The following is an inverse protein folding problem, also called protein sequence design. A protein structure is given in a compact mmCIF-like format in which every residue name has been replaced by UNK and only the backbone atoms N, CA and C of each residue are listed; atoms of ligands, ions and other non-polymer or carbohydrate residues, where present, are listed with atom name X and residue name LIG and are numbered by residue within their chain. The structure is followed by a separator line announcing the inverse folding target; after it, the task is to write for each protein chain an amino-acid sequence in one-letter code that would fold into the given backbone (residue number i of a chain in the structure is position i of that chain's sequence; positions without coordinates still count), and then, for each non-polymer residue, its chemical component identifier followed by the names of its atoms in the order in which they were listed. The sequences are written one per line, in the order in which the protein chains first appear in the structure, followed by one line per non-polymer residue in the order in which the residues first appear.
data_IF_072610406271
#
_entry.id   IF_072610406271
#
_cell.length_a   1.000
_cell.length_b   1.000
_cell.length_c   1.000
_cell.angle_alpha   90.00
_cell.angle_beta   90.00
_cell.angle_gamma   90.00
#
_symmetry.space_group_name_H-M   'P 1'
#
loop_
_entity.id
_entity.type
_entity.pdbx_description
1 polymer ?
#
# COMPACT_ATOMS: atom_id res chain seq x y z
N UNK A 1 -17.80 -2.52 -47.86
CA UNK A 1 -18.51 -3.34 -46.94
C UNK A 1 -17.42 -3.56 -45.91
N UNK A 2 -17.41 -2.64 -44.18
CA UNK A 2 -16.75 -2.78 -43.38
C UNK A 2 -17.05 -4.14 -42.71
N UNK A 3 -16.40 -4.90 -42.10
CA UNK A 3 -17.38 -5.92 -41.40
C UNK A 3 -16.68 -5.18 -40.40
N UNK A 4 -17.27 -4.76 -39.49
CA UNK A 4 -17.45 -4.19 -37.50
C UNK A 4 -16.56 -5.87 -37.38
N UNK A 5 -15.71 -5.73 -36.98
CA UNK A 5 -15.40 -7.29 -36.12
C UNK A 5 -16.15 -6.44 -34.53
N UNK A 6 -16.42 -6.89 -34.40
CA UNK A 6 -17.27 -6.48 -32.27
C UNK A 6 -16.29 -7.50 -32.02
N UNK A 7 -15.23 -7.16 -30.91
CA UNK A 7 -14.47 -7.95 -30.40
C UNK A 7 -15.03 -8.29 -29.08
N UNK A 8 -15.71 -9.16 -28.75
CA UNK A 8 -16.21 -9.34 -27.37
C UNK A 8 -15.60 -9.30 -25.60
N UNK A 9 -16.29 -8.82 -25.19
CA UNK A 9 -15.35 -8.22 -24.06
C UNK A 9 -15.82 -9.05 -22.74
N UNK A 10 -15.14 -9.25 -22.02
CA UNK A 10 -15.24 -10.02 -20.35
C UNK A 10 -14.80 -9.08 -19.26
N UNK A 11 -15.44 -9.56 -18.19
CA UNK A 11 -15.09 -8.61 -16.81
C UNK A 11 -15.14 -9.75 -15.86
N UNK A 12 -13.47 -9.59 -15.19
CA UNK A 12 -13.64 -10.64 -14.03
C UNK A 12 -13.86 -9.88 -12.83
N UNK A 13 -14.72 -9.94 -11.87
CA UNK A 13 -15.18 -9.76 -10.70
C UNK A 13 -14.24 -10.18 -9.29
N UNK A 14 -14.76 -9.48 -8.88
CA UNK A 14 -13.77 -9.56 -7.10
C UNK A 14 -14.50 -9.05 -6.05
N UNK A 15 -14.48 -9.39 -5.23
CA UNK A 15 -14.47 -8.56 -4.24
C UNK A 15 -13.72 -8.36 -3.55
N UNK A 16 -13.63 -7.39 -2.28
CA UNK A 16 -12.55 -6.61 -1.70
C UNK A 16 -12.06 -8.16 -0.88
N UNK A 17 -10.72 -7.88 -1.57
CA UNK A 17 -9.68 -8.88 -0.88
C UNK A 17 -9.07 -8.32 0.32
N UNK A 18 -8.38 -9.56 1.22
CA UNK A 18 -7.20 -8.98 2.16
C UNK A 18 -5.73 -7.98 1.20
N UNK A 19 -5.96 -7.43 2.42
CA UNK A 19 -4.72 -6.54 2.21
C UNK A 19 -3.28 -6.82 1.52
N UNK A 20 -3.33 -7.93 2.52
CA UNK A 20 -1.76 -8.77 2.18
C UNK A 20 -1.67 -10.04 1.28
N UNK A 21 -1.67 -9.85 0.29
CA UNK A 21 -2.08 -10.91 -1.07
C UNK A 21 -0.53 -11.39 -1.42
N UNK A 22 -0.33 -12.54 -1.68
CA UNK A 22 1.05 -13.40 -2.47
C UNK A 22 0.65 -14.11 -3.94
N UNK A 23 1.60 -14.81 -4.20
CA UNK A 23 1.49 -15.24 -5.61
C UNK A 23 0.60 -16.74 -5.48
N UNK A 24 0.75 -17.28 -3.89
CA UNK A 24 0.14 -18.47 -3.60
C UNK A 24 -1.42 -18.30 -3.04
N UNK A 25 -2.22 -16.44 -2.74
CA UNK A 25 -3.25 -16.61 -2.26
C UNK A 25 -4.33 -17.19 -3.61
N UNK A 26 -5.12 -17.84 -2.74
CA UNK A 26 -5.99 -18.72 -3.94
C UNK A 26 -7.28 -17.54 -5.18
N UNK A 27 -7.12 -16.40 -4.26
CA UNK A 27 -7.60 -15.50 -5.20
C UNK A 27 -6.91 -15.02 -6.58
N UNK A 28 -5.77 -14.82 -6.23
CA UNK A 28 -4.57 -14.21 -7.04
C UNK A 28 -4.81 -15.48 -7.86
N UNK A 29 -4.50 -16.74 -7.34
CA UNK A 29 -4.16 -17.61 -8.75
C UNK A 29 -5.45 -17.82 -9.44
N UNK A 30 -6.46 -18.05 -8.90
CA UNK A 30 -7.77 -17.84 -10.08
C UNK A 30 -7.88 -16.89 -10.86
N UNK A 31 -7.46 -15.78 -10.63
CA UNK A 31 -7.69 -14.47 -11.34
C UNK A 31 -6.59 -14.53 -12.28
N UNK A 32 -5.34 -15.56 -12.36
CA UNK A 32 -4.29 -15.21 -13.43
C UNK A 32 -4.93 -16.35 -13.92
N UNK A 33 -5.63 -17.46 -13.84
CA UNK A 33 -6.22 -18.66 -14.33
C UNK A 33 -7.64 -17.96 -15.45
N UNK A 34 -7.99 -16.65 -15.06
CA UNK A 34 -8.50 -16.68 -15.26
C UNK A 34 -8.47 -15.71 -16.57
N UNK A 35 -7.79 -14.49 -16.37
CA UNK A 35 -6.98 -13.53 -17.27
C UNK A 35 -6.34 -14.45 -18.13
N UNK A 36 -5.91 -15.61 -18.07
CA UNK A 36 -5.10 -16.51 -19.24
C UNK A 36 -6.58 -17.11 -20.59
N UNK A 37 -7.34 -17.67 -19.67
CA UNK A 37 -8.46 -17.97 -20.65
C UNK A 37 -9.15 -17.03 -21.01
N UNK A 38 -9.42 -15.85 -20.89
CA UNK A 38 -9.65 -14.85 -21.90
C UNK A 38 -9.11 -14.46 -22.63
N UNK A 39 -7.43 -14.19 -21.95
CA UNK A 39 -6.86 -13.97 -23.67
C UNK A 39 -6.57 -15.64 -24.76
N UNK A 40 -6.85 -16.69 -24.05
CA UNK A 40 -7.27 -17.86 -24.96
C UNK A 40 -8.53 -17.73 -25.71
N UNK A 41 -9.35 -16.86 -25.20
CA UNK A 41 -10.66 -16.93 -26.41
C UNK A 41 -10.43 -15.44 -27.08
N UNK A 42 -9.55 -15.26 -27.02
CA UNK A 42 -9.33 -13.64 -27.69
C UNK A 42 -9.83 -13.03 -27.38
N UNK A 43 -10.69 -12.83 -26.02
CA UNK A 43 -11.18 -11.69 -25.72
C UNK A 43 -11.19 -10.48 -25.11
N UNK A 44 -11.28 -9.08 -24.94
CA UNK A 44 -10.77 -7.97 -24.48
C UNK A 44 -11.12 -8.45 -23.18
N UNK A 45 -10.49 -7.61 -22.32
CA UNK A 45 -10.61 -7.48 -20.52
C UNK A 45 -11.45 -6.22 -19.95
N UNK A 46 -12.26 -5.83 -19.39
CA UNK A 46 -12.61 -5.03 -18.92
C UNK A 46 -12.14 -4.80 -17.66
N UNK A 47 -11.02 -4.07 -17.07
CA UNK A 47 -10.37 -3.40 -15.98
C UNK A 47 -10.91 -2.08 -15.95
N UNK A 48 -10.03 -2.06 -14.09
CA UNK A 48 -10.48 0.10 -14.01
C UNK A 48 -8.96 0.52 -12.95
N UNK A 49 -9.26 1.41 -12.30
CA UNK A 49 -8.67 2.13 -11.13
C UNK A 49 -9.33 2.44 -9.74
N UNK A 50 -8.55 2.29 -9.03
CA UNK A 50 -8.80 3.34 -7.72
C UNK A 50 -9.39 1.97 -6.50
N UNK A 51 -9.10 0.89 -6.77
CA UNK A 51 -9.36 0.11 -6.11
C UNK A 51 -8.77 -1.52 -6.16
N UNK A 52 -7.54 -2.14 -5.16
CA UNK A 52 -6.72 -2.90 -5.45
C UNK A 52 -6.80 -3.95 -6.43
N UNK A 53 -8.78 -4.77 -6.27
CA UNK A 53 -9.02 -5.71 -7.35
C UNK A 53 -8.90 -5.81 -8.44
N UNK A 54 -9.41 -4.27 -8.69
CA UNK A 54 -9.30 -3.78 -10.45
C UNK A 54 -7.67 -3.38 -10.82
N UNK A 55 -7.38 -2.74 -9.91
CA UNK A 55 -5.62 -2.84 -9.99
C UNK A 55 -4.73 -3.55 -10.63
N UNK A 56 -5.32 -4.83 -9.59
CA UNK A 56 -4.33 -6.26 -10.35
C UNK A 56 -5.28 -6.54 -11.80
N UNK A 57 -6.24 -6.45 -11.84
CA UNK A 57 -6.84 -7.08 -13.25
C UNK A 57 -6.42 -5.83 -14.53
N UNK A 58 -6.13 -4.70 -13.84
CA UNK A 58 -5.38 -3.99 -14.98
C UNK A 58 -3.64 -4.36 -14.69
N UNK A 59 -2.86 -4.24 -14.03
CA UNK A 59 -1.95 -5.28 -14.45
C UNK A 59 -1.74 -6.43 -15.26
N UNK A 60 -2.63 -7.42 -15.13
CA UNK A 60 -2.72 -8.69 -15.37
C UNK A 60 -3.05 -8.54 -16.89
N UNK A 61 -3.70 -7.53 -17.04
CA UNK A 61 -3.93 -7.37 -18.78
C UNK A 61 -2.39 -6.81 -19.63
N UNK A 62 -2.15 -5.63 -18.85
CA UNK A 62 -0.66 -5.32 -19.00
C UNK A 62 -0.04 -6.41 -19.09
N UNK A 63 0.85 -7.45 -18.18
CA UNK A 63 1.43 -8.68 -18.74
C UNK A 63 1.39 -9.47 -19.39
N UNK A 64 0.22 -9.83 -19.64
CA UNK A 64 -0.04 -10.78 -20.71
C UNK A 64 -0.94 -10.11 -22.15
N UNK A 65 -0.41 -8.76 -22.03
CA UNK A 65 -0.52 -8.13 -23.45
C UNK A 65 -2.06 -8.39 -23.84
N UNK A 66 -3.19 -8.22 -23.05
CA UNK A 66 -4.74 -8.30 -23.42
C UNK A 66 -4.75 -7.04 -23.90
N UNK A 67 -6.14 -7.25 -24.87
CA UNK A 67 -6.82 -5.69 -24.85
C UNK A 67 -7.68 -5.55 -24.24
N UNK A 68 -7.67 -4.38 -23.73
CA UNK A 68 -7.80 -4.02 -22.30
C UNK A 68 -8.80 -2.54 -22.76
N UNK A 69 -10.35 -2.51 -21.84
CA UNK A 69 -11.08 -1.32 -21.82
C UNK A 69 -10.78 -1.01 -20.36
N UNK A 70 -10.33 0.01 -20.07
CA UNK A 70 -9.86 0.82 -18.36
C UNK A 70 -11.02 1.37 -18.31
N UNK A 71 -12.25 1.53 -17.21
CA UNK A 71 -12.84 2.16 -16.85
C UNK A 71 -11.92 3.57 -15.62
N UNK A 72 -12.38 4.02 -15.75
CA UNK A 72 -12.12 5.44 -15.35
C UNK A 72 -13.03 5.92 -14.38
N UNK A 73 -13.14 5.98 -13.48
CA UNK A 73 -13.98 6.98 -12.61
C UNK A 73 -13.61 8.22 -12.52
N UNK A 74 -14.19 9.33 -12.59
CA UNK A 74 -14.04 10.45 -12.62
C UNK A 74 -15.34 11.67 -11.84
N UNK A 75 -14.56 12.89 -11.96
CA UNK A 75 -15.30 14.06 -11.88
C UNK A 75 -15.94 14.76 -12.60
N UNK A 76 -14.65 15.10 -13.45
CA UNK A 76 -14.67 15.67 -15.05
C UNK A 76 -13.83 15.25 -15.99
N UNK A 77 -13.54 16.06 -17.08
CA UNK A 77 -12.91 15.49 -18.16
C UNK A 77 -11.39 15.57 -17.93
N UNK A 78 -10.99 17.06 -17.50
CA UNK A 78 -9.73 17.37 -16.85
C UNK A 78 -8.95 16.43 -15.98
N UNK A 79 -10.09 15.63 -14.93
CA UNK A 79 -9.18 14.51 -14.24
C UNK A 79 -9.05 13.30 -14.95
N UNK A 80 -10.20 13.06 -16.08
CA UNK A 80 -9.71 12.08 -17.00
C UNK A 80 -8.67 12.18 -17.81
N UNK A 81 -8.31 12.74 -17.89
CA UNK A 81 -7.08 13.07 -19.16
C UNK A 81 -5.96 12.43 -18.08
N UNK A 82 -5.93 13.66 -16.82
CA UNK A 82 -4.51 13.08 -15.92
C UNK A 82 -4.46 11.75 -15.66
N UNK A 83 -5.96 11.14 -15.29
CA UNK A 83 -5.48 9.88 -14.77
C UNK A 83 -5.39 8.53 -15.76
N UNK A 84 -5.83 9.03 -17.19
CA UNK A 84 -5.31 8.38 -18.02
C UNK A 84 -3.86 8.18 -18.40
N UNK A 85 -2.95 9.58 -18.23
CA UNK A 85 -1.71 9.71 -18.29
C UNK A 85 -1.41 8.73 -16.93
N UNK A 86 -1.26 8.58 -15.99
CA UNK A 86 -1.01 8.14 -14.36
C UNK A 86 -0.93 6.43 -14.97
N UNK A 87 -2.59 6.16 -15.17
CA UNK A 87 -2.77 4.90 -15.24
C UNK A 87 -1.72 3.91 -16.81
N UNK A 88 -1.33 5.02 -17.32
CA UNK A 88 -0.54 4.63 -18.62
C UNK A 88 1.15 4.06 -18.22
N UNK A 89 1.12 5.25 -17.30
CA UNK A 89 2.66 5.33 -16.70
C UNK A 89 2.53 4.43 -15.15
N UNK A 90 1.81 4.16 -14.66
CA UNK A 90 1.75 3.36 -13.51
C UNK A 90 1.93 1.36 -13.88
N UNK A 91 0.77 1.79 -14.85
CA UNK A 91 0.79 0.09 -15.36
C UNK A 91 1.72 -0.45 -16.55
N UNK A 92 2.38 0.91 -17.13
CA UNK A 92 3.02 0.11 -18.42
C UNK A 92 1.92 -0.17 -19.25
N UNK A 93 1.07 0.48 -19.74
CA UNK A 93 -0.02 0.36 -20.37
C UNK A 93 0.29 0.59 -21.68
N UNK A 94 0.07 -0.27 -23.35
CA UNK A 94 0.32 -0.10 -24.23
C UNK A 94 -0.81 0.79 -24.94
N UNK A 95 -1.01 1.58 -25.76
CA UNK A 95 -1.71 2.49 -26.36
C UNK A 95 -2.56 1.73 -27.64
N UNK A 96 -1.76 0.82 -28.64
CA UNK A 96 -2.72 0.07 -29.53
C UNK A 96 -3.73 -1.64 -28.85
N UNK A 97 -3.07 -1.06 -27.13
CA UNK A 97 -3.98 -2.70 -26.49
C UNK A 97 -4.87 -2.41 -25.77
N UNK A 98 -4.57 -0.77 -25.57
CA UNK A 98 -5.37 -0.01 -24.35
C UNK A 98 -6.56 1.11 -24.82
N UNK A 99 -7.98 0.44 -24.30
CA UNK A 99 -8.79 1.97 -24.84
C UNK A 99 -8.94 2.36 -23.11
N UNK A 100 -9.88 3.68 -22.91
CA UNK A 100 -9.83 4.17 -21.95
C UNK A 100 -11.61 4.54 -21.83
N UNK A 101 -12.45 4.40 -20.77
CA UNK A 101 -13.48 4.92 -20.93
C UNK A 101 -13.93 5.48 -19.65
N UNK A 102 -14.21 7.21 -19.52
CA UNK A 102 -14.72 7.55 -18.10
C UNK A 102 -16.30 7.04 -17.29
N UNK A 103 -16.43 7.34 -16.39
CA UNK A 103 -17.25 6.90 -15.55
C UNK A 103 -17.87 8.10 -14.47
N UNK A 104 -18.72 8.72 -15.10
CA UNK A 104 -18.82 9.88 -14.48
C UNK A 104 -20.34 9.98 -13.36
N UNK A 105 -19.91 10.63 -12.33
CA UNK A 105 -21.28 10.79 -11.32
C UNK A 105 -22.56 11.24 -11.92
N UNK A 106 -23.71 10.67 -12.00
CA UNK A 106 -24.84 11.53 -11.97
C UNK A 106 -24.92 12.53 -10.94
N UNK A 107 -25.77 13.76 -10.93
CA UNK A 107 -25.96 14.77 -10.57
C UNK A 107 -26.77 14.70 -8.70
N UNK A 108 -26.78 13.38 -8.48
CA UNK A 108 -27.44 12.89 -7.09
C UNK A 108 -26.26 12.12 -6.71
N UNK A 109 -25.30 12.02 -7.00
CA UNK A 109 -24.39 10.18 -6.63
C UNK A 109 -23.79 11.16 -5.52
N UNK A 110 -23.53 10.37 -4.34
CA UNK A 110 -22.16 10.56 -3.91
C UNK A 110 -21.11 10.37 -3.63
N UNK A 111 -19.90 10.98 -3.46
CA UNK A 111 -18.55 10.46 -3.84
C UNK A 111 -18.07 9.12 -3.76
N UNK A 112 -19.43 8.41 -2.97
CA UNK A 112 -19.14 7.18 -2.18
C UNK A 112 -19.93 5.61 -3.55
N UNK A 113 -20.50 6.18 -4.13
CA UNK A 113 -21.24 5.92 -5.49
C UNK A 113 -20.62 5.62 -6.26
N UNK A 114 -19.67 6.42 -6.63
CA UNK A 114 -18.85 6.34 -8.06
C UNK A 114 -18.16 5.03 -8.26
N UNK A 115 -17.90 4.05 -7.40
CA UNK A 115 -17.03 2.76 -7.30
C UNK A 115 -18.44 1.52 -7.62
N UNK A 116 -19.48 2.03 -7.79
CA UNK A 116 -20.13 1.07 -7.53
C UNK A 116 -21.13 0.97 -9.50
N UNK A 117 -20.96 2.56 -9.72
CA UNK A 117 -21.33 2.58 -11.05
C UNK A 117 -20.64 2.09 -11.75
N UNK A 118 -19.20 2.77 -11.54
CA UNK A 118 -17.97 1.72 -12.46
C UNK A 118 -18.01 0.14 -12.51
N UNK A 119 -18.32 -0.42 -11.43
CA UNK A 119 -18.66 -2.20 -11.53
C UNK A 119 -19.90 -2.27 -12.07
N UNK A 120 -21.06 -1.90 -12.04
CA UNK A 120 -22.13 -1.98 -13.02
C UNK A 120 -21.81 -1.38 -14.61
N UNK A 121 -21.06 -0.48 -14.82
CA UNK A 121 -20.93 0.07 -15.68
C UNK A 121 -19.71 -1.42 -16.75
N UNK A 122 -18.88 -1.99 -15.85
CA UNK A 122 -17.90 -3.16 -16.20
C UNK A 122 -18.93 -4.12 -16.72
N UNK A 123 -20.11 -4.81 -16.26
CA UNK A 123 -20.62 -5.29 -16.33
C UNK A 123 -21.53 -5.69 -17.62
N UNK A 124 -22.11 -4.33 -17.55
CA UNK A 124 -22.82 -3.74 -18.60
C UNK A 124 -22.08 -3.88 -19.83
N UNK A 125 -21.23 -3.37 -20.30
CA UNK A 125 -20.00 -3.64 -21.63
C UNK A 125 -20.03 -4.66 -21.94
N UNK A 126 -19.72 -6.10 -20.66
CA UNK A 126 -18.99 -7.07 -20.53
C UNK A 126 -20.16 -8.30 -21.42
N UNK A 127 -19.63 -8.98 -22.28
CA UNK A 127 -20.52 -10.24 -22.79
C UNK A 127 -20.14 -11.49 -21.78
N UNK A 128 -19.14 -11.61 -21.31
CA UNK A 128 -18.70 -12.71 -20.38
C UNK A 128 -18.02 -11.88 -19.22
N UNK A 129 -19.20 -12.24 -17.46
CA UNK A 129 -19.00 -12.58 -16.40
C UNK A 129 -18.00 -13.38 -16.19
N UNK A 130 -17.25 -12.96 -15.60
CA UNK A 130 -16.54 -14.05 -14.74
C UNK A 130 -16.24 -13.60 -12.96
N UNK A 131 -17.25 -14.46 -12.44
CA UNK A 131 -16.98 -14.22 -10.91
C UNK A 131 -15.79 -15.10 -10.36
N UNK A 132 -14.85 -14.40 -9.64
CA UNK A 132 -13.35 -15.57 -8.94
C UNK A 132 -13.75 -15.28 -7.13
N UNK A 133 -13.51 -14.16 -6.69
CA UNK A 133 -13.79 -14.36 -5.05
C UNK A 133 -14.67 -13.50 -4.81
N UNK A 134 -16.12 -13.90 -4.28
CA UNK A 134 -17.24 -12.93 -4.33
C UNK A 134 -17.61 -13.24 -3.08
N UNK A 135 -17.69 -12.06 -2.34
CA UNK A 135 -18.33 -12.33 -1.14
C UNK A 135 -19.78 -12.57 -1.09
N UNK A 136 -20.23 -13.62 -0.27
CA UNK A 136 -21.60 -13.68 0.24
C UNK A 136 -22.38 -12.27 0.44
N UNK A 137 -23.84 -11.99 -0.07
CA UNK A 137 -24.36 -10.85 0.17
C UNK A 137 -23.78 -9.80 -0.12
N UNK A 138 -23.15 -10.18 -1.16
CA UNK A 138 -22.12 -8.38 -1.62
C UNK A 138 -22.26 -7.94 -2.67
N UNK A 139 -22.34 -6.91 -3.14
CA UNK A 139 -22.40 -6.37 -4.09
C UNK A 139 -22.06 -6.92 -5.32
N UNK A 140 -20.84 -7.25 -5.50
CA UNK A 140 -20.51 -8.10 -6.68
C UNK A 140 -21.61 -9.92 -6.54
N UNK A 141 -21.93 -9.65 -6.04
CA UNK A 141 -23.28 -11.39 -6.28
C UNK A 141 -24.30 -10.58 -6.47
N UNK A 142 -24.58 -9.79 -6.20
CA UNK A 142 -25.58 -8.87 -6.66
C UNK A 142 -25.58 -8.42 -8.66
N UNK A 143 -24.73 -8.37 -8.75
CA UNK A 143 -23.63 -7.73 -9.82
C UNK A 143 -24.06 -8.82 -11.41
N UNK A 144 -23.37 -9.98 -10.49
CA UNK A 144 -23.63 -11.51 -11.30
C UNK A 144 -25.31 -11.92 -11.22
N UNK A 145 -26.13 -12.27 -10.12
CA UNK A 145 -27.74 -12.07 -10.31
C UNK A 145 -27.95 -11.50 -11.70
N UNK A 146 -27.57 -9.74 -11.49
CA UNK A 146 -28.30 -9.22 -12.41
C UNK A 146 -27.67 -9.37 -14.14
N UNK A 147 -26.76 -9.75 -13.95
CA UNK A 147 -25.79 -10.21 -15.09
C UNK A 147 -26.59 -11.27 -15.55
N UNK A 148 -26.82 -12.29 -15.20
CA UNK A 148 -27.17 -13.88 -15.15
C UNK A 148 -28.80 -13.33 -15.71
N UNK A 149 -30.11 -12.75 -15.14
CA UNK A 149 -31.40 -11.96 -15.39
C UNK A 149 -30.85 -11.83 -17.01
N UNK A 150 -29.81 -10.65 -16.95
CA UNK A 150 -30.06 -10.31 -18.41
C UNK A 150 -29.14 -10.65 -19.39
N UNK A 151 -29.23 -12.03 -19.19
CA UNK A 151 -28.82 -13.31 -20.26
C UNK A 151 -27.36 -12.93 -20.63
N UNK A 152 -26.46 -12.48 -19.69
CA UNK A 152 -25.16 -12.22 -19.64
C UNK A 152 -24.61 -13.84 -19.75
N UNK A 153 -23.43 -14.25 -20.77
CA UNK A 153 -23.09 -15.01 -20.17
C UNK A 153 -22.22 -15.49 -19.07
N UNK A 154 -22.43 -16.51 -18.20
CA UNK A 154 -21.47 -16.35 -16.75
C UNK A 154 -20.10 -17.71 -16.58
N UNK A 155 -19.55 -17.03 -16.61
CA UNK A 155 -18.23 -18.72 -16.40
C UNK A 155 -17.54 -18.64 -14.82
N UNK A 156 -18.27 -19.37 -13.96
CA UNK A 156 -17.60 -19.60 -12.98
C UNK A 156 -16.74 -20.48 -12.69
N UNK A 157 -16.33 -20.72 -13.75
CA UNK A 157 -14.73 -22.10 -13.36
C UNK A 157 -13.46 -21.68 -12.66
N UNK A 158 -13.55 -20.43 -12.47
CA UNK A 158 -12.17 -19.45 -11.99
C UNK A 158 -12.78 -19.62 -10.70
N UNK A 159 -14.08 -19.92 -9.81
CA UNK A 159 -14.31 -19.64 -8.46
C UNK A 159 -13.15 -20.23 -7.58
N UNK A 160 -13.28 -19.36 -6.50
CA UNK A 160 -12.26 -19.19 -5.37
C UNK A 160 -13.39 -18.85 -3.88
N UNK A 161 -13.09 -19.57 -2.61
CA UNK A 161 -13.95 -19.00 -1.52
C UNK A 161 -13.20 -17.63 -1.09
N UNK A 162 -14.15 -16.91 -1.10
CA UNK A 162 -14.09 -15.88 -0.09
C UNK A 162 -13.71 -15.69 1.18
N UNK A 163 -12.24 -14.69 1.60
CA UNK A 163 -11.83 -14.61 2.66
C UNK A 163 -12.29 -13.38 3.01
N UNK A 164 -12.59 -12.80 4.47
CA UNK A 164 -12.90 -11.59 4.92
C UNK A 164 -11.37 -10.68 5.15
N UNK A 165 -11.22 -9.86 5.31
CA UNK A 165 -10.04 -8.56 5.59
C UNK A 165 -10.13 -8.78 7.16
N UNK A 166 -9.59 -10.17 7.65
CA UNK A 166 -9.86 -9.93 8.77
C UNK A 166 -8.67 -10.44 9.78
N UNK A 167 -8.01 -10.47 8.95
CA UNK A 167 -6.17 -11.16 9.60
C UNK A 167 -5.65 -9.74 10.25
N UNK A 168 -5.50 -9.70 11.68
CA UNK A 168 -4.76 -8.95 12.20
C UNK A 168 -3.08 -9.55 12.12
N UNK A 169 -2.31 -8.44 11.72
CA UNK A 169 -0.50 -8.60 11.90
C UNK A 169 -0.97 -8.60 13.07
N UNK A 170 0.25 -9.76 13.68
CA UNK A 170 0.60 -9.87 15.26
C UNK A 170 2.05 -10.02 15.26
N UNK A 171 2.87 -9.40 15.93
CA UNK A 171 3.92 -9.74 16.22
C UNK A 171 4.19 -9.80 17.74
N UNK A 172 4.55 -11.14 18.68
CA UNK A 172 5.02 -11.61 19.81
C UNK A 172 6.07 -11.13 20.54
N UNK A 173 6.27 -10.20 20.78
CA UNK A 173 7.29 -9.98 21.38
C UNK A 173 7.41 -10.19 22.86
N UNK A 174 7.89 -11.42 23.37
CA UNK A 174 8.25 -11.87 24.65
C UNK A 174 9.36 -10.81 25.42
N UNK A 175 9.11 -10.09 26.32
CA UNK A 175 9.90 -9.48 26.85
C UNK A 175 10.85 -9.90 28.11
N UNK A 176 10.71 -11.27 28.20
CA UNK A 176 12.08 -12.27 28.74
C UNK A 176 13.10 -12.31 27.69
N UNK A 177 12.80 -12.10 26.51
CA UNK A 177 13.42 -13.04 25.07
C UNK A 177 13.92 -11.97 24.51
N UNK A 178 13.69 -10.61 24.91
CA UNK A 178 14.69 -9.59 24.68
C UNK A 178 16.17 -9.59 24.53
N UNK A 179 16.43 -9.18 23.35
CA UNK A 179 18.04 -9.10 22.79
C UNK A 179 19.00 -7.99 24.01
N UNK A 180 19.73 -8.30 24.93
CA UNK A 180 19.99 -7.31 25.86
C UNK A 180 21.11 -6.59 25.46
N UNK A 181 21.49 -6.14 24.39
CA UNK A 181 22.15 -5.19 23.46
C UNK A 181 21.08 -3.97 23.54
N UNK A 182 20.12 -3.77 23.58
CA UNK A 182 18.70 -3.28 23.61
C UNK A 182 18.74 -2.25 24.20
N UNK A 183 19.44 -2.65 25.56
CA UNK A 183 19.29 -1.47 26.79
C UNK A 183 20.92 -1.08 26.55
N UNK A 184 21.77 -0.94 26.18
CA UNK A 184 23.13 -0.30 26.18
C UNK A 184 22.87 0.42 24.75
N UNK A 185 21.82 0.98 23.92
CA UNK A 185 21.68 1.28 22.95
C UNK A 185 21.04 2.63 24.13
N UNK A 186 20.30 2.90 24.44
CA UNK A 186 19.51 3.97 25.62
C UNK A 186 18.79 5.23 24.76
N UNK A 187 18.94 6.02 24.75
CA UNK A 187 18.42 7.12 23.98
C UNK A 187 19.48 7.95 22.97
N UNK A 188 20.81 6.88 22.76
CA UNK A 188 21.82 7.71 22.22
C UNK A 188 21.32 8.07 20.51
N UNK A 189 20.00 7.23 19.84
CA UNK A 189 19.43 7.13 18.54
C UNK A 189 18.26 7.44 18.36
N UNK A 190 17.77 8.45 17.39
CA UNK A 190 16.41 8.60 17.08
C UNK A 190 15.98 7.38 16.11
N UNK A 191 14.56 6.98 16.12
CA UNK A 191 14.45 5.55 15.57
C UNK A 191 13.95 5.82 14.47
N UNK A 192 13.59 6.03 13.08
CA UNK A 192 12.26 5.81 12.40
C UNK A 192 11.85 3.91 11.91
N UNK A 193 11.11 4.18 12.79
CA UNK A 193 10.20 2.57 13.02
C UNK A 193 9.07 2.36 11.73
N UNK A 194 9.39 1.59 11.05
CA UNK A 194 9.00 0.92 9.55
C UNK A 194 7.68 0.06 9.60
N UNK A 195 7.09 -0.56 8.93
CA UNK A 195 6.16 -1.16 8.84
C UNK A 195 5.74 -1.47 7.62
N UNK A 196 5.24 -2.69 7.07
CA UNK A 196 4.20 -3.25 6.43
C UNK A 196 3.15 -2.10 5.81
N UNK A 197 3.56 -2.12 4.13
CA UNK A 197 2.52 -1.11 3.62
C UNK A 197 1.62 -2.31 3.14
N UNK A 198 0.59 -1.74 2.88
CA UNK A 198 -0.75 -2.24 2.62
C UNK A 198 -0.75 -2.20 0.78
N UNK A 199 -0.17 -1.89 0.22
CA UNK A 199 0.15 -1.61 -0.72
C UNK A 199 1.52 -1.39 -1.72
N UNK A 200 1.33 -0.52 -2.71
CA UNK A 200 2.82 -0.05 -3.30
C UNK A 200 3.25 1.27 -2.39
N UNK A 201 4.78 0.55 -2.12
CA UNK A 201 5.71 1.94 -1.50
C UNK A 201 5.55 2.87 -2.27
N UNK A 202 5.97 4.37 -1.61
CA UNK A 202 5.55 5.98 -2.57
C UNK A 202 6.38 6.04 -3.48
N UNK A 203 7.50 5.49 -3.57
CA UNK A 203 8.38 5.29 -5.08
C UNK A 203 7.99 4.39 -6.26
N UNK A 204 7.45 3.36 -5.43
CA UNK A 204 6.94 2.31 -6.54
C UNK A 204 5.78 2.33 -7.49
N UNK A 205 6.12 1.83 -8.65
CA UNK A 205 4.86 1.89 -9.98
C UNK A 205 3.81 0.39 -9.54
N UNK A 206 2.87 0.87 -9.66
CA UNK A 206 1.62 -0.03 -9.41
C UNK A 206 1.93 -1.93 -10.12
N UNK A 207 2.69 -1.47 -11.11
CA UNK A 207 3.31 -2.75 -12.31
C UNK A 207 4.30 -3.82 -11.69
N UNK A 208 4.94 -2.95 -11.06
CA UNK A 208 6.22 -3.69 -10.38
C UNK A 208 5.60 -3.96 -8.86
N UNK A 209 4.41 -3.57 -8.13
CA UNK A 209 3.68 -3.90 -6.69
C UNK A 209 2.72 -5.57 -6.98
N UNK A 210 2.13 -5.78 -8.41
CA UNK A 210 1.66 -6.41 -8.94
C UNK A 210 2.46 -7.92 -8.84
N UNK A 211 3.66 -7.20 -10.00
CA UNK A 211 4.78 -8.49 -10.14
C UNK A 211 5.46 -9.14 -8.49
N UNK A 212 6.13 -8.00 -8.28
CA UNK A 212 6.34 -8.60 -6.58
C UNK A 212 5.16 -9.85 -5.85
N UNK A 213 3.78 -9.75 -6.13
CA UNK A 213 3.00 -9.74 -5.35
C UNK A 213 2.55 -11.59 -5.96
N UNK A 214 2.84 -11.49 -7.42
CA UNK A 214 2.96 -13.05 -8.24
C UNK A 214 3.94 -13.77 -8.00
N UNK A 215 4.81 -13.18 -7.71
CA UNK A 215 6.09 -13.86 -7.68
C UNK A 215 6.75 -14.64 -6.48
N UNK A 216 6.00 -13.87 -5.42
CA UNK A 216 6.24 -14.26 -4.04
C UNK A 216 5.52 -15.17 -3.27
N UNK A 217 6.35 -15.98 -2.40
CA UNK A 217 5.43 -17.06 -1.60
C UNK A 217 5.02 -16.41 -0.30
N UNK A 218 5.40 -15.08 -0.08
CA UNK A 218 4.82 -14.12 1.01
C UNK A 218 4.42 -12.84 0.76
N UNK A 219 3.74 -12.03 1.69
CA UNK A 219 3.54 -10.98 1.35
C UNK A 219 5.02 -9.74 1.58
N UNK A 220 5.36 -9.35 -0.30
CA UNK A 220 6.47 -8.71 -0.71
C UNK A 220 6.61 -7.14 -0.18
N UNK A 221 5.13 -6.42 0.56
CA UNK A 221 5.91 -5.37 1.20
C UNK A 221 5.19 -5.96 3.05
N UNK A 222 6.00 -6.57 3.30
CA UNK A 222 6.07 -6.71 4.74
C UNK A 222 7.30 -5.86 5.63
N UNK A 223 7.04 -5.69 7.15
CA UNK A 223 8.55 -4.85 7.49
C UNK A 223 9.44 -4.83 7.28
N UNK A 224 9.75 -6.70 6.95
CA UNK A 224 11.02 -6.85 6.64
C UNK A 224 11.50 -6.21 5.36
N UNK A 225 10.93 -6.29 4.25
CA UNK A 225 10.83 -5.56 3.14
C UNK A 225 11.12 -4.54 2.78
N UNK A 226 9.96 -3.44 3.64
CA UNK A 226 9.88 -2.16 3.69
C UNK A 226 11.58 -1.81 4.30
N UNK A 227 12.16 -2.05 5.52
CA UNK A 227 13.46 -2.15 5.72
C UNK A 227 14.57 -2.09 4.70
N UNK A 228 14.26 -3.56 4.31
CA UNK A 228 15.56 -3.97 2.96
C UNK A 228 15.07 -2.74 1.86
N UNK A 229 13.86 -2.34 1.20
CA UNK A 229 13.84 -1.36 0.15
C UNK A 229 14.65 -0.16 0.98
N UNK A 230 13.95 0.65 2.04
CA UNK A 230 14.73 2.11 2.83
C UNK A 230 16.16 1.93 2.33
N UNK A 231 17.05 0.74 3.15
CA UNK A 231 18.22 0.63 2.81
C UNK A 231 18.88 0.53 2.00
N UNK A 232 18.13 -0.40 1.03
CA UNK A 232 18.51 -0.58 -0.84
C UNK A 232 18.17 0.72 -1.76
N UNK A 233 17.51 1.65 -1.48
CA UNK A 233 17.54 2.90 -2.00
C UNK A 233 18.01 4.10 -1.36
N UNK A 234 18.50 4.02 0.53
CA UNK A 234 19.13 4.79 1.44
C UNK A 234 18.53 6.35 1.46
N UNK A 235 16.96 6.04 1.27
CA UNK A 235 15.96 6.91 1.23
C UNK A 235 14.75 6.67 1.97
N UNK A 236 14.67 7.29 3.22
CA UNK A 236 13.22 7.30 3.70
C UNK A 236 12.47 8.41 3.06
N UNK A 237 10.90 7.83 2.56
CA UNK A 237 10.07 9.24 1.92
C UNK A 237 9.42 9.67 2.93
N UNK A 238 9.65 10.73 2.74
CA UNK A 238 8.40 11.39 3.95
C UNK A 238 6.97 11.46 3.21
N UNK A 239 6.37 11.48 4.46
CA UNK A 239 4.67 10.66 4.11
C UNK A 239 3.90 12.68 4.72
N UNK A 240 3.11 13.24 3.94
CA UNK A 240 2.03 13.72 3.75
C UNK A 240 1.05 13.43 5.11
N UNK A 241 0.55 12.11 5.51
CA UNK A 241 -0.29 11.58 6.01
C UNK A 241 -0.11 12.04 7.50
N UNK A 242 -1.32 12.27 8.21
CA UNK A 242 -1.53 12.74 9.42
C UNK A 242 -0.57 14.17 9.87
N UNK A 243 0.44 14.69 8.83
CA UNK A 243 1.32 15.97 8.93
C UNK A 243 0.88 17.03 8.71
N UNK A 244 1.10 18.22 9.22
CA UNK A 244 0.57 19.52 9.81
C UNK A 244 0.83 20.22 8.08
N UNK A 245 0.17 20.82 8.10
CA UNK A 245 -0.23 21.55 6.04
C UNK A 245 0.17 20.41 5.27
N UNK A 246 -0.16 19.34 5.43
CA UNK A 246 0.07 18.05 4.35
C UNK A 246 1.54 18.31 3.26
N UNK A 247 2.56 19.25 5.01
CA UNK A 247 4.20 19.03 4.26
C UNK A 247 4.61 17.88 4.76
N UNK A 248 4.93 16.93 3.24
CA UNK A 248 6.03 15.93 3.67
C UNK A 248 7.35 16.05 4.51
N UNK A 249 6.41 14.88 5.41
CA UNK A 249 8.00 14.99 6.50
C UNK A 249 8.15 13.33 6.84
N UNK A 250 9.86 13.10 7.11
CA UNK A 250 9.91 11.86 7.90
C UNK A 250 9.87 11.91 9.42
N UNK A 251 9.54 10.91 10.15
CA UNK A 251 9.30 10.84 11.79
C UNK A 251 10.50 9.65 12.13
N UNK A 252 10.40 10.37 13.36
CA UNK A 252 11.79 9.20 14.02
C UNK A 252 10.90 9.60 15.51
N UNK A 253 11.25 8.44 16.32
CA UNK A 253 11.02 8.69 18.08
C UNK A 253 12.22 8.35 18.82
N UNK A 254 12.60 9.46 19.86
CA UNK A 254 13.02 9.94 20.79
C UNK A 254 12.87 8.65 21.59
N UNK A 255 12.14 8.07 21.51
CA UNK A 255 12.28 6.69 23.15
C UNK A 255 13.53 6.35 23.15
N UNK A 256 13.73 5.33 23.90
CA UNK A 256 14.28 4.33 24.56
C UNK A 256 13.72 2.86 23.84
N UNK A 257 14.27 1.98 23.23
CA UNK A 257 13.35 1.15 22.36
C UNK A 257 12.50 0.34 22.91
N UNK A 258 12.61 -0.42 24.77
CA UNK A 258 12.05 -0.66 25.83
C UNK A 258 10.42 -0.01 25.64
N UNK A 259 10.65 1.26 25.57
CA UNK A 259 8.97 2.01 25.59
C UNK A 259 8.14 1.88 24.05
N UNK A 260 9.31 2.44 23.31
CA UNK A 260 8.96 2.35 21.86
C UNK A 260 8.40 0.88 21.49
N UNK A 261 8.91 -0.28 21.71
CA UNK A 261 8.04 -1.59 22.01
C UNK A 261 6.75 -1.69 22.38
N UNK A 262 6.37 -0.85 23.06
CA UNK A 262 5.22 -0.90 24.27
C UNK A 262 4.07 -0.10 23.07
N UNK A 263 4.30 0.76 21.68
CA UNK A 263 3.87 1.55 21.25
C UNK A 263 3.57 0.42 20.19
N UNK A 264 3.73 -0.48 19.93
CA UNK A 264 3.64 -1.73 18.35
C UNK A 264 2.48 -2.36 18.50
N UNK A 265 1.67 -1.98 18.21
CA UNK A 265 -0.17 -2.38 18.48
C UNK A 265 -1.03 -2.11 16.95
N UNK A 266 -1.95 -2.82 16.77
CA UNK A 266 -2.91 -2.93 15.81
C UNK A 266 -3.37 -2.15 16.29
N UNK A 267 -3.72 -1.05 15.09
CA UNK A 267 -5.01 -0.05 14.92
C UNK A 267 -6.19 -0.10 14.01
N UNK A 268 -7.03 -1.03 14.42
CA UNK A 268 -8.35 -0.99 14.30
C UNK A 268 -8.90 -0.26 12.68
N UNK A 269 -8.29 0.93 13.12
CA UNK A 269 -9.73 2.25 12.31
C UNK A 269 -8.70 2.14 11.22
N UNK A 270 -7.14 1.31 11.03
CA UNK A 270 -6.53 1.75 9.73
C UNK A 270 -6.12 0.47 9.48
N UNK A 271 -6.03 -0.64 9.77
CA UNK A 271 -5.97 -2.06 9.26
C UNK A 271 -4.54 -2.25 8.96
N UNK A 272 -3.46 -1.84 10.33
CA UNK A 272 -2.31 -1.48 9.95
C UNK A 272 -1.56 -1.80 11.77
N UNK A 273 -0.64 -1.76 11.79
CA UNK A 273 0.08 -1.68 13.03
C UNK A 273 0.66 -0.20 13.19
N UNK A 274 0.67 0.05 14.51
CA UNK A 274 1.26 1.58 14.68
C UNK A 274 2.79 1.65 13.91
N UNK A 275 3.34 0.52 14.40
CA UNK A 275 4.84 0.28 14.33
C UNK A 275 5.00 -0.73 14.09
N UNK A 276 5.70 -1.47 13.48
CA UNK A 276 6.47 -2.89 13.20
C UNK A 276 8.11 -2.83 13.96
N UNK A 277 8.52 -4.40 14.47
CA UNK A 277 9.90 -4.20 15.19
C UNK A 277 10.79 -4.22 13.99
N UNK A 278 10.87 -3.14 13.15
CA UNK A 278 12.29 -2.65 11.99
C UNK A 278 12.21 -1.29 12.14
N UNK A 279 13.34 -0.91 12.35
CA UNK A 279 13.69 0.51 12.10
C UNK A 279 14.88 0.74 11.74
N UNK A 280 15.38 1.73 11.33
CA UNK A 280 16.55 3.02 10.67
C UNK A 280 16.47 3.67 12.13
N UNK A 281 17.94 3.59 13.45
CA UNK A 281 18.60 4.43 14.14
C UNK A 281 19.55 5.12 13.26
N UNK A 282 19.30 6.94 13.77
CA UNK A 282 20.11 7.55 13.50
C UNK A 282 20.93 8.13 14.76
N UNK A 283 22.28 8.55 14.73
CA UNK A 283 23.13 9.08 16.11
C UNK A 283 22.21 10.55 16.99
N UNK A 284 21.93 10.65 17.58
CA UNK A 284 20.88 11.98 17.87
C UNK A 284 21.42 13.09 17.58
N UNK A 285 22.94 13.09 17.99
CA UNK A 285 23.46 14.31 17.88
C UNK A 285 23.76 14.57 16.09
N UNK A 286 23.68 13.59 15.63
CA UNK A 286 23.86 13.37 14.09
C UNK A 286 22.43 14.21 13.47
N UNK A 287 21.90 13.20 13.75
CA UNK A 287 20.19 13.40 13.44
C UNK A 287 19.58 15.29 13.60
N UNK A 288 20.71 15.65 14.79
CA UNK A 288 19.63 16.69 14.98
C UNK A 288 20.78 18.16 14.33
N UNK A 289 22.04 17.97 13.79
CA UNK A 289 23.16 18.93 12.71
C UNK A 289 22.57 18.64 11.57
N UNK A 290 21.62 17.74 11.48
CA UNK A 290 21.54 17.15 10.20
C UNK A 290 19.80 17.52 9.46
N UNK A 291 19.51 18.64 10.68
CA UNK A 291 18.16 19.15 10.12
C UNK A 291 16.92 18.00 10.47
N UNK A 292 16.98 17.17 11.74
CA UNK A 292 16.01 16.53 12.19
C UNK A 292 15.54 17.25 13.51
N UNK A 293 14.35 17.76 13.58
CA UNK A 293 13.89 18.62 14.70
C UNK A 293 13.05 18.03 15.28
N UNK A 294 12.96 18.54 17.04
CA UNK A 294 11.90 18.14 18.10
C UNK A 294 10.55 18.46 17.28
N UNK A 295 9.56 17.41 17.44
CA UNK A 295 8.14 18.17 17.68
C UNK A 295 7.62 19.26 18.59
N UNK A 296 6.64 20.19 18.49
CA UNK A 296 6.93 20.73 19.36
C UNK A 296 5.02 20.71 19.38
N UNK A 297 4.52 19.88 20.86
CA UNK A 297 3.41 20.02 21.20
C UNK A 297 2.58 20.84 21.74
N UNK A 298 1.47 21.41 21.06
CA UNK A 298 0.46 22.93 21.24
C UNK A 298 -0.98 22.50 21.52
N UNK A 299 -1.28 22.97 22.31
CA UNK A 299 -2.69 22.74 22.30
C UNK A 299 -3.66 23.49 20.74
N UNK A 300 -4.54 22.87 20.97
CA UNK A 300 -5.30 22.81 19.76
C UNK A 300 -6.10 23.99 19.25
N UNK A 301 -5.81 24.86 20.42
CA UNK A 301 -6.39 26.68 20.04
C UNK A 301 -5.21 27.31 20.34
N UNK A 302 -3.92 27.21 20.02
CA UNK A 302 -2.82 27.85 19.81
C UNK A 302 -1.79 27.20 19.02
N UNK A 303 -2.80 26.55 18.10
CA UNK A 303 -1.77 25.91 16.62
C UNK A 303 -1.36 27.22 16.23
N UNK A 304 -0.14 27.10 15.43
CA UNK A 304 0.33 28.37 14.92
C UNK A 304 -0.35 28.07 13.70
N UNK A 305 -0.09 29.59 13.24
CA UNK A 305 -0.46 29.74 11.71
C UNK A 305 0.22 28.91 10.58
N UNK A 306 -0.32 28.55 9.19
CA UNK A 306 0.74 27.18 8.70
C UNK A 306 1.34 28.27 7.57
N UNK A 307 1.48 29.32 7.80
CA UNK A 307 2.64 29.81 7.34
C UNK A 307 3.52 30.43 7.78
N UNK A 308 4.18 29.80 9.42
CA UNK A 308 4.99 29.57 10.05
C UNK A 308 6.00 28.62 9.54
N UNK A 309 7.14 28.81 9.05
CA UNK A 309 8.49 28.29 8.55
C UNK A 309 8.54 27.12 8.88
N UNK A 310 8.13 26.70 10.45
CA UNK A 310 8.53 25.43 10.96
C UNK A 310 7.43 24.80 11.53
N UNK A 311 5.98 25.24 10.74
CA UNK A 311 4.90 24.53 10.88
C UNK A 311 4.42 23.22 10.81
N UNK A 312 5.47 22.49 9.96
CA UNK A 312 5.11 21.05 9.59
C UNK A 312 6.39 20.45 11.12
N UNK A 313 6.47 20.68 12.11
CA UNK A 313 7.17 20.04 13.20
C UNK A 313 6.07 20.71 14.55
N UNK A 314 4.87 21.12 14.09
CA UNK A 314 4.07 21.33 15.61
C UNK A 314 2.57 20.05 15.38
N UNK A 315 2.21 19.85 16.97
CA UNK A 315 1.32 19.04 16.53
C UNK A 315 0.54 18.66 18.05
N UNK A 316 -0.90 18.92 17.29
CA UNK A 316 -1.93 18.95 18.78
C UNK A 316 -1.69 18.12 20.01
N UNK A 317 -1.49 18.10 21.02
CA UNK A 317 -1.03 17.53 22.07
C UNK A 317 -2.28 15.92 22.29
N UNK A 318 -3.54 16.14 21.57
CA UNK A 318 -4.35 15.38 21.01
C UNK A 318 -5.82 15.55 22.02
N UNK A 319 -6.78 14.66 22.08
CA UNK A 319 -8.10 15.25 22.87
C UNK A 319 -8.41 13.74 23.51
N UNK A 320 -8.06 12.87 23.20
CA UNK A 320 -8.16 11.21 23.46
C UNK A 320 -6.92 10.62 23.93
N UNK A 321 -5.96 10.51 23.20
CA UNK A 321 -4.83 10.28 23.49
C UNK A 321 -3.61 10.85 23.23
N UNK A 322 -2.32 11.26 24.07
CA UNK A 322 -1.82 12.25 24.18
C UNK A 322 -0.15 11.61 23.38
N UNK A 323 -0.45 12.55 22.38
CA UNK A 323 1.08 12.53 21.51
C UNK A 323 2.17 12.80 22.17
N UNK A 324 2.27 12.82 22.46
CA UNK A 324 3.85 13.68 23.66
C UNK A 324 4.39 11.92 24.15
N UNK A 325 3.82 10.67 24.08
CA UNK A 325 4.05 9.68 24.75
C UNK A 325 5.08 9.41 23.48
N UNK A 326 5.21 10.15 22.20
CA UNK A 326 5.55 9.25 21.10
C UNK A 326 7.48 9.60 21.24
N UNK A 327 7.65 10.89 21.54
CA UNK A 327 8.62 12.06 21.82
C UNK A 327 9.11 12.13 20.14
N UNK A 328 8.37 12.31 19.28
CA UNK A 328 8.61 12.31 18.14
C UNK A 328 9.52 13.75 17.54
N UNK A 329 9.79 13.04 16.59
CA UNK A 329 11.31 14.53 15.65
C UNK A 329 10.84 13.99 14.26
N UNK A 330 11.40 14.97 13.46
CA UNK A 330 10.46 15.04 12.01
C UNK A 330 11.87 15.97 11.45
N UNK A 331 11.66 15.19 10.15
CA UNK A 331 12.87 15.95 8.77
C UNK A 331 11.78 16.17 7.86
N UNK A 332 11.85 17.62 7.38
CA UNK A 332 11.47 17.92 6.13
C UNK A 332 11.49 17.29 4.56
N UNK A 333 10.53 16.74 4.71
CA UNK A 333 10.64 15.96 2.99
C UNK A 333 11.56 14.66 2.71
N UNK A 334 12.19 14.12 2.04
CA UNK A 334 12.34 12.76 1.73
C UNK A 334 14.27 12.80 2.61
N UNK A 335 14.83 11.67 3.56
CA UNK A 335 15.82 12.11 4.72
C UNK A 335 16.56 10.62 3.32
N UNK A 336 17.77 11.50 3.12
CA UNK A 336 18.81 10.60 2.53
C UNK A 336 19.67 9.80 3.04
N UNK A 337 19.86 8.68 3.59
CA UNK A 337 20.56 8.09 4.70
C UNK A 337 21.93 7.24 3.49
N UNK A 338 22.45 7.95 2.12
CA UNK A 338 23.51 7.88 1.68
C UNK A 338 24.38 8.55 1.86
N UNK A 339 24.04 9.80 3.10
CA UNK A 339 24.80 11.00 3.14
C UNK A 339 25.06 10.51 4.86
N UNK A 340 24.64 9.65 5.52
CA UNK A 340 24.86 8.95 6.83
C UNK A 340 26.04 8.14 6.75
N UNK A 341 27.41 8.19 7.43
CA UNK A 341 27.99 7.49 7.72
C UNK A 341 27.54 6.03 8.49
N UNK A 342 27.81 4.99 7.69
CA UNK A 342 27.10 3.59 8.80
C UNK A 342 27.58 3.33 9.99
N UNK A 343 28.93 4.07 10.43
CA UNK A 343 28.52 4.12 12.32
C UNK A 343 28.00 5.28 12.60
N UNK A 344 27.29 5.81 12.17
CA UNK A 344 26.01 6.92 12.88
C UNK A 344 24.70 6.16 12.76
N UNK A 345 24.31 5.20 11.99
CA UNK A 345 23.37 4.37 11.97
C UNK A 345 23.06 2.86 12.60
N UNK A 346 22.03 2.49 12.54
CA UNK A 346 22.11 1.44 13.54
C UNK A 346 20.45 0.70 12.97
N UNK A 347 20.36 -0.53 12.96
CA UNK A 347 19.23 -0.86 11.88
C UNK A 347 18.50 -1.87 13.08
N UNK A 348 17.55 -2.16 13.28
CA UNK A 348 16.61 -2.58 13.86
C UNK A 348 15.78 -3.91 13.18
N UNK A 349 16.19 -5.11 13.51
CA UNK A 349 14.44 -5.77 12.86
C UNK A 349 14.42 -7.06 13.88
N UNK A 350 13.26 -8.30 13.80
CA UNK A 350 12.57 -8.78 14.61
C UNK A 350 13.68 -10.04 15.21
N UNK A 351 14.35 -10.45 14.36
CA UNK A 351 14.81 -11.99 14.43
C UNK A 351 16.51 -12.14 14.27
N UNK A 352 17.22 -12.72 14.65
CA UNK A 352 18.78 -12.32 15.02
C UNK A 352 19.40 -12.59 13.47
N UNK A 353 18.83 -13.73 12.98
CA UNK A 353 18.72 -14.87 11.15
C UNK A 353 18.66 -13.23 10.27
N UNK A 354 17.92 -12.56 10.32
CA UNK A 354 17.36 -11.02 9.92
C UNK A 354 18.61 -9.76 10.14
N UNK A 355 18.86 -9.93 11.53
CA UNK A 355 19.84 -9.20 11.69
C UNK A 355 21.41 -9.27 10.99
N UNK A 356 21.54 -10.20 10.99
CA UNK A 356 22.66 -10.99 10.40
C UNK A 356 23.02 -11.01 9.06
N UNK A 357 21.93 -10.78 8.65
CA UNK A 357 21.84 -10.93 7.11
C UNK A 357 21.57 -9.47 6.73
N UNK A 358 21.24 -8.42 7.27
CA UNK A 358 21.54 -7.24 7.02
C UNK A 358 22.36 -6.56 7.23
N UNK A 359 23.08 -6.76 8.58
CA UNK A 359 24.70 -6.62 8.15
C UNK A 359 25.64 -6.98 7.35
N UNK A 360 25.62 -8.17 6.93
CA UNK A 360 26.26 -8.83 6.08
C UNK A 360 26.30 -8.17 4.81
N UNK A 361 25.11 -7.40 4.22
CA UNK A 361 24.71 -7.00 3.27
C UNK A 361 24.49 -5.59 3.27
N UNK A 362 24.41 -4.68 3.81
CA UNK A 362 24.73 -3.45 4.15
C UNK A 362 25.92 -2.79 4.54
N UNK A 363 26.44 -3.39 5.67
CA UNK A 363 27.62 -2.81 6.67
C UNK A 363 27.56 -2.24 7.80
N UNK A 364 26.46 -2.14 7.66
CA UNK A 364 25.44 -1.19 9.09
C UNK A 364 25.42 -1.67 9.94
N UNK A 365 25.48 -1.67 11.30
CA UNK A 365 25.22 -2.28 12.41
C UNK A 365 23.92 -2.50 12.65
N UNK A 366 23.87 -3.87 13.00
CA UNK A 366 21.98 -4.48 13.13
C UNK A 366 22.09 -5.15 14.15
N UNK A 367 20.91 -4.91 15.36
CA UNK A 367 20.30 -5.48 16.07
C UNK A 367 19.27 -6.36 15.92
N UNK A 368 18.57 -7.58 16.52
CA UNK A 368 17.47 -7.93 16.36
C UNK A 368 16.95 -7.71 17.90
N UNK A 369 15.63 -7.64 17.71
CA UNK A 369 14.87 -7.32 18.96
C UNK A 369 14.32 -7.97 19.67
N UNK A 370 14.86 -9.58 19.23
CA UNK A 370 14.58 -10.69 19.86
C UNK A 370 16.33 -11.53 20.18
N UNK A 371 16.23 -12.22 21.27
CA UNK A 371 17.46 -13.27 21.46
C UNK A 371 17.47 -14.41 20.73
N UNK A 372 17.03 -15.09 19.90
CA UNK A 372 16.77 -16.09 19.63
C UNK A 372 18.07 -16.33 18.48
#
# INVERSE_FOLDING_TARGET
MYIVIVHRKAVILLSRQPLRPNGRTAWIQRTVEAVQWVRNQNLSLVTSIGMQTWEFLTALAAEFYLKQEVLIPVIDEQSFHQDIEWTKEQFSLKVDRTSFMPVFPLDNDKPRDLPVRRDRAAVEIADVVIPVSIKPRGNMERLVEEALTSGKEINSTFAATYKPRADRLKYEIDRHNLNPEIDTIGNRYLIHWTRSSNGVWPDERQIKYWRAVLNSKEYPRGALYTLQHILSTKTIIGSTRHMPGKIASVSFSGLVLREALTLMRWRTRYHEMSFEPYGIGLERGYALTNGVAKVKYVDSLSQPEQQTPDFWCYQSQGRKADWRSEEEYRFRGNFDLGSVPSSKMIVFCYRSDEAAFLESTTGIKTISILNE
#
